data_IF_173550809793
#
_entry.id   IF_173550809793
#
_cell.length_a   1.000
_cell.length_b   1.000
_cell.length_c   1.000
_cell.angle_alpha   90.00
_cell.angle_beta   90.00
_cell.angle_gamma   90.00
#
_symmetry.space_group_name_H-M   'P 1'
#
loop_
_entity.id
_entity.type
_entity.pdbx_description
1 polymer ?
#
# COMPACT_ATOMS: atom_id res chain seq x y z
N UNK A 1 6.68 11.98 6.30
CA UNK A 1 7.07 10.90 5.46
C UNK A 1 6.73 11.11 4.45
N UNK A 2 7.14 11.48 2.91
CA UNK A 2 6.11 11.21 1.75
C UNK A 2 6.68 9.60 1.32
N UNK A 3 6.44 9.43 -0.19
CA UNK A 3 6.83 8.18 -0.95
C UNK A 3 7.20 8.65 -2.09
N UNK A 4 7.50 7.41 -3.14
CA UNK A 4 7.98 7.84 -4.32
C UNK A 4 7.18 8.26 -5.55
N UNK A 5 5.66 8.08 -4.80
CA UNK A 5 4.16 8.84 -5.49
C UNK A 5 3.99 10.10 -5.67
N UNK A 6 5.01 10.77 -4.88
CA UNK A 6 5.05 12.03 -5.11
C UNK A 6 5.20 12.95 -6.54
N UNK A 7 5.67 12.03 -7.56
CA UNK A 7 6.21 12.69 -8.66
C UNK A 7 5.26 12.43 -9.37
N UNK A 8 3.98 12.08 -9.03
CA UNK A 8 3.02 12.10 -9.81
C UNK A 8 1.39 12.69 -8.66
N UNK A 9 2.14 13.11 -8.11
CA UNK A 9 0.84 13.77 -6.94
C UNK A 9 0.52 13.37 -6.08
N UNK A 10 0.52 11.75 -6.29
CA UNK A 10 0.10 10.81 -5.15
C UNK A 10 0.06 10.33 -4.25
N UNK A 11 1.48 10.78 -3.45
CA UNK A 11 1.91 10.73 -2.52
C UNK A 11 0.93 10.61 -0.98
N UNK A 12 1.07 9.43 -0.39
CA UNK A 12 0.60 9.81 0.99
C UNK A 12 1.90 10.15 1.95
N UNK A 13 1.72 10.99 2.86
CA UNK A 13 2.54 11.88 3.58
C UNK A 13 2.37 11.78 4.85
N UNK A 14 2.85 11.19 6.13
CA UNK A 14 2.59 11.05 7.18
C UNK A 14 3.41 11.84 7.92
N UNK A 15 3.07 12.95 9.08
CA UNK A 15 3.60 14.09 9.50
C UNK A 15 3.84 13.22 11.13
N UNK A 16 4.49 13.33 11.83
CA UNK A 16 4.36 13.02 13.27
C UNK A 16 3.88 14.32 14.61
N UNK A 17 3.05 13.84 15.27
CA UNK A 17 3.22 14.85 16.00
C UNK A 17 4.15 15.50 16.59
N UNK A 18 4.80 16.75 16.65
CA UNK A 18 6.18 17.48 17.42
C UNK A 18 5.68 16.99 18.64
N UNK A 19 7.09 16.98 19.25
CA UNK A 19 7.19 17.19 20.95
C UNK A 19 6.89 18.54 21.41
N UNK A 20 7.35 19.19 20.99
CA UNK A 20 6.66 20.41 21.06
C UNK A 20 6.36 20.83 20.23
N UNK A 21 5.23 21.65 20.20
CA UNK A 21 3.63 22.38 19.18
C UNK A 21 4.30 23.69 18.24
N UNK A 22 4.28 23.45 17.16
CA UNK A 22 4.81 24.38 16.28
C UNK A 22 4.06 25.22 16.28
N UNK A 23 4.50 26.38 16.20
CA UNK A 23 3.39 27.67 15.47
C UNK A 23 2.13 26.83 14.60
N UNK A 24 1.70 28.50 14.80
CA UNK A 24 0.09 28.04 13.59
C UNK A 24 0.48 28.14 11.68
N UNK A 25 1.66 29.27 11.88
CA UNK A 25 2.45 29.24 10.65
C UNK A 25 3.29 28.17 10.34
N UNK A 26 4.20 27.63 10.78
CA UNK A 26 5.05 26.57 10.57
C UNK A 26 4.14 25.27 10.47
N UNK A 27 3.52 25.04 10.99
CA UNK A 27 2.02 23.76 10.87
C UNK A 27 1.73 23.99 9.74
N UNK A 28 1.17 25.52 9.05
CA UNK A 28 0.73 25.19 7.68
C UNK A 28 1.47 25.32 6.75
N UNK A 29 2.57 25.80 7.39
CA UNK A 29 3.50 25.93 5.73
C UNK A 29 4.11 24.25 5.81
N UNK A 30 3.96 23.48 6.58
CA UNK A 30 4.27 21.73 6.23
C UNK A 30 3.35 21.53 5.68
N UNK A 31 2.11 21.33 6.16
CA UNK A 31 1.16 20.99 5.61
C UNK A 31 0.90 21.49 4.25
N UNK A 32 0.79 22.92 3.55
CA UNK A 32 0.90 23.37 2.42
C UNK A 32 1.84 22.27 1.92
N UNK A 33 3.33 22.26 1.80
CA UNK A 33 4.29 21.99 1.29
C UNK A 33 3.72 20.21 1.00
N UNK A 34 3.44 19.80 1.89
CA UNK A 34 3.13 18.28 1.62
C UNK A 34 1.87 17.69 1.06
N UNK A 35 1.22 18.77 1.41
CA UNK A 35 -0.26 18.83 0.31
C UNK A 35 0.50 18.86 -1.07
N UNK A 36 1.11 19.43 -1.67
CA UNK A 36 1.60 19.44 -3.20
C UNK A 36 1.41 18.17 -3.96
N UNK A 37 2.29 17.45 -2.84
CA UNK A 37 2.47 15.97 -3.49
C UNK A 37 1.18 15.25 -3.50
N UNK A 38 0.39 15.23 -2.75
CA UNK A 38 0.03 14.03 -2.37
C UNK A 38 -1.35 14.29 -0.91
N UNK A 39 -1.91 13.30 -0.17
CA UNK A 39 -2.28 13.65 1.11
C UNK A 39 -1.56 13.49 2.13
N UNK A 40 -1.70 14.15 3.19
CA UNK A 40 -1.23 14.24 4.77
C UNK A 40 -2.38 14.44 5.98
N UNK A 41 -1.28 13.52 6.35
CA UNK A 41 -2.16 12.73 7.55
C UNK A 41 -1.10 13.28 9.20
N UNK A 42 -1.48 13.40 10.22
CA UNK A 42 -1.18 13.77 11.06
C UNK A 42 -1.13 12.86 12.32
N UNK A 43 -0.31 11.94 12.83
CA UNK A 43 0.02 10.90 13.65
C UNK A 43 0.76 10.90 14.76
N UNK A 44 0.70 10.13 16.25
CA UNK A 44 1.54 9.83 17.06
C UNK A 44 2.88 9.72 16.42
N UNK A 45 4.22 9.96 16.96
CA UNK A 45 5.37 9.18 16.76
C UNK A 45 5.13 7.90 16.75
N UNK A 46 4.70 7.38 17.89
CA UNK A 46 4.29 5.90 17.71
C UNK A 46 4.28 5.12 16.53
N UNK A 47 3.31 5.85 15.55
CA UNK A 47 2.69 5.58 14.42
C UNK A 47 3.99 5.63 13.08
N UNK A 48 4.88 5.74 13.62
CA UNK A 48 5.84 6.74 12.63
C UNK A 48 6.44 4.58 11.70
N UNK A 49 6.52 4.20 12.27
CA UNK A 49 7.19 2.84 11.36
C UNK A 49 6.10 2.16 10.90
N UNK A 50 4.94 1.97 11.68
CA UNK A 50 3.81 1.32 10.61
C UNK A 50 3.68 2.10 9.66
N UNK A 51 3.77 3.18 9.45
CA UNK A 51 3.20 4.26 8.73
C UNK A 51 4.55 3.89 7.34
N UNK A 52 5.47 3.74 7.38
CA UNK A 52 7.01 3.47 6.82
C UNK A 52 6.54 2.29 6.06
N UNK A 53 6.25 1.79 6.99
CA UNK A 53 5.78 0.08 6.44
C UNK A 53 4.76 0.58 5.47
N UNK A 54 3.46 0.82 5.57
CA UNK A 54 2.21 1.26 4.53
C UNK A 54 2.57 2.05 3.53
N UNK A 55 2.81 3.39 4.01
CA UNK A 55 3.45 3.98 2.79
C UNK A 55 4.52 4.01 2.12
N UNK A 56 5.59 4.28 2.76
CA UNK A 56 6.54 4.04 2.43
C UNK A 56 7.13 3.12 1.36
N UNK A 57 6.57 1.91 2.19
CA UNK A 57 6.91 0.37 1.18
C UNK A 57 5.82 0.12 0.33
N UNK A 58 4.55 0.58 0.64
CA UNK A 58 3.67 0.66 -0.10
C UNK A 58 3.07 0.36 -1.18
N UNK A 59 3.96 0.99 -2.77
CA UNK A 59 3.53 1.65 -3.31
C UNK A 59 4.78 0.39 -4.54
N UNK A 60 5.36 -0.15 -3.67
CA UNK A 60 6.40 -1.51 -4.28
C UNK A 60 5.54 -2.90 -3.76
N UNK A 61 4.96 -2.79 -2.50
CA UNK A 61 3.85 -4.23 -2.63
C UNK A 61 2.94 -4.18 -3.40
N UNK A 62 1.80 -3.18 -4.22
CA UNK A 62 1.42 -2.81 -4.85
C UNK A 62 2.00 -2.71 -6.10
N UNK A 63 2.67 -2.47 -6.44
CA UNK A 63 3.69 -2.64 -8.15
C UNK A 63 3.68 -4.35 -7.78
N UNK A 64 4.24 -5.15 -7.44
CA UNK A 64 4.03 -6.57 -7.12
C UNK A 64 2.81 -7.40 -7.71
N UNK A 65 1.72 -6.71 -6.86
CA UNK A 65 0.12 -7.10 -7.15
C UNK A 65 -0.23 -6.74 -8.64
N UNK A 66 0.20 -5.94 -9.19
CA UNK A 66 0.11 -5.04 -10.72
C UNK A 66 0.79 -6.02 -11.45
N UNK A 67 1.79 -6.41 -11.66
CA UNK A 67 2.79 -7.46 -12.19
C UNK A 67 2.12 -8.36 -12.11
N UNK A 68 1.32 -9.38 -11.03
CA UNK A 68 0.97 -10.52 -11.17
C UNK A 68 -0.85 -10.12 -12.01
N UNK A 69 -1.02 -9.11 -11.80
CA UNK A 69 -2.49 -9.29 -12.57
C UNK A 69 -1.82 -9.05 -14.13
N UNK A 70 -0.79 -8.18 -14.46
CA UNK A 70 -0.40 -8.16 -15.67
C UNK A 70 0.12 -9.42 -16.65
N UNK A 71 0.77 -10.25 -15.43
CA UNK A 71 1.13 -11.37 -15.88
C UNK A 71 -0.06 -12.74 -16.62
N UNK A 72 -1.04 -12.46 -15.39
CA UNK A 72 -2.54 -13.82 -15.73
C UNK A 72 -2.89 -12.89 -16.82
N UNK A 73 -3.30 -11.92 -17.50
CA UNK A 73 -3.84 -11.19 -18.45
C UNK A 73 -2.86 -11.60 -19.86
N UNK A 74 -1.45 -11.94 -19.35
CA UNK A 74 -0.60 -11.75 -20.39
C UNK A 74 -0.94 -13.69 -20.77
N UNK A 75 -1.02 -14.55 -20.09
CA UNK A 75 -1.34 -15.76 -20.25
C UNK A 75 -2.64 -15.87 -20.73
N UNK A 76 -3.60 -15.12 -20.56
CA UNK A 76 -4.83 -15.59 -21.71
C UNK A 76 -4.44 -14.77 -22.79
N UNK A 77 -3.24 -14.03 -23.54
CA UNK A 77 -3.18 -13.98 -24.58
C UNK A 77 -3.21 -12.09 -24.82
N UNK A 78 -3.24 -11.11 -23.68
CA UNK A 78 -3.13 -9.70 -23.69
C UNK A 78 -1.97 -9.37 -24.09
N UNK A 79 -1.53 -8.49 -25.26
CA UNK A 79 -0.12 -8.12 -25.39
C UNK A 79 0.05 -7.34 -24.17
N UNK A 80 1.73 -7.14 -24.03
CA UNK A 80 1.97 -7.08 -22.59
C UNK A 80 1.76 -5.21 -22.33
N UNK A 81 2.16 -4.19 -22.99
CA UNK A 81 1.63 -3.03 -22.79
C UNK A 81 0.14 -2.57 -22.38
N UNK A 82 -0.63 -3.53 -22.87
CA UNK A 82 -2.17 -3.36 -23.05
C UNK A 82 -2.47 -4.10 -21.35
N UNK A 83 -1.97 -5.48 -21.21
CA UNK A 83 -2.20 -5.97 -20.10
C UNK A 83 -1.59 -4.81 -18.80
N UNK A 84 -0.14 -4.35 -19.02
CA UNK A 84 0.56 -3.06 -17.93
C UNK A 84 -0.19 -2.40 -17.69
N UNK A 85 -1.12 -1.82 -18.83
CA UNK A 85 -1.83 -0.12 -18.64
C UNK A 85 -3.37 -1.08 -18.13
N UNK A 86 -3.24 -1.11 -18.38
CA UNK A 86 -5.11 -2.29 -18.13
C UNK A 86 -4.87 -2.24 -16.45
N UNK A 87 -3.99 -3.31 -15.79
CA UNK A 87 -3.85 -3.38 -14.12
C UNK A 87 -3.53 -2.46 -13.67
N UNK A 88 -2.62 -1.22 -14.62
CA UNK A 88 -2.24 -0.44 -13.63
C UNK A 88 -3.85 0.94 -13.50
N UNK A 89 -4.44 0.70 -14.37
CA UNK A 89 -5.65 1.92 -14.16
C UNK A 89 -6.86 1.19 -13.50
N UNK A 90 -6.83 -0.12 -13.73
CA UNK A 90 -7.64 -1.52 -12.78
C UNK A 90 -7.49 -1.42 -11.20
N UNK A 91 -6.24 -0.88 -10.87
CA UNK A 91 -5.47 -0.80 -9.47
C UNK A 91 -6.21 0.32 -9.40
N UNK A 92 -5.66 1.48 -9.51
CA UNK A 92 -6.07 2.91 -9.96
C UNK A 92 -7.32 3.24 -9.04
N UNK A 93 -8.28 2.27 -9.89
CA UNK A 93 -10.06 2.58 -10.16
C UNK A 93 -10.06 2.16 -8.31
N UNK A 94 -10.02 0.85 -8.30
CA UNK A 94 -9.99 0.20 -7.15
C UNK A 94 -9.77 0.97 -5.84
N UNK A 95 -8.69 1.74 -6.00
CA UNK A 95 -7.76 2.46 -4.81
C UNK A 95 -9.11 3.38 -4.57
N UNK A 96 -9.15 4.29 -6.20
CA UNK A 96 -9.93 5.68 -5.64
C UNK A 96 -11.67 5.03 -5.55
N UNK A 97 -11.91 4.24 -5.80
CA UNK A 97 -13.13 3.42 -5.29
C UNK A 97 -13.13 3.43 -3.65
N UNK A 98 -12.32 3.26 -2.98
CA UNK A 98 -12.03 2.44 -1.75
C UNK A 98 -11.83 4.41 -0.97
N UNK A 99 -11.11 5.23 -1.12
CA UNK A 99 -11.29 6.88 -1.03
C UNK A 99 -12.49 7.41 -1.13
N UNK A 100 -13.49 7.26 -2.05
CA UNK A 100 -14.95 7.98 -1.66
C UNK A 100 -15.02 7.27 -0.12
N UNK A 101 -14.82 6.89 0.43
CA UNK A 101 -15.07 5.97 1.77
C UNK A 101 -16.04 4.66 1.48
N UNK A 102 -15.86 4.64 0.50
CA UNK A 102 -17.01 3.25 0.18
C UNK A 102 -15.77 1.65 0.80
N UNK A 103 -16.62 0.74 1.60
CA UNK A 103 -16.15 -0.52 2.24
C UNK A 103 -15.30 -1.36 1.38
N UNK A 104 -13.97 -1.87 1.57
CA UNK A 104 -13.50 -2.68 0.08
C UNK A 104 -14.49 -3.90 -0.08
N UNK A 105 -15.13 -4.23 1.23
CA UNK A 105 -16.03 -5.83 0.62
C UNK A 105 -17.33 -5.36 -0.18
N UNK A 106 -17.89 -4.27 0.39
CA UNK A 106 -19.27 -3.13 -0.18
C UNK A 106 -18.16 -3.22 -2.07
N UNK A 107 -17.29 -3.10 -2.21
CA UNK A 107 -16.75 -2.74 -3.56
C UNK A 107 -16.48 -3.89 -4.19
N UNK A 108 -15.96 -5.19 -3.82
CA UNK A 108 -15.84 -6.59 -4.15
C UNK A 108 -17.72 -7.46 -4.67
N UNK A 109 -18.23 -7.11 -3.71
CA UNK A 109 -19.75 -7.41 -4.16
C UNK A 109 -20.26 -7.08 -4.89
N UNK A 110 -20.37 -5.86 -4.98
CA UNK A 110 -21.02 -4.75 -5.81
C UNK A 110 -20.32 -5.46 -7.86
N UNK A 111 -19.00 -5.50 -8.05
CA UNK A 111 -18.67 -6.26 -9.03
C UNK A 111 -18.89 -7.54 -9.14
N UNK A 112 -19.25 -8.44 -8.12
CA UNK A 112 -19.38 -9.79 -8.02
C UNK A 112 -21.16 -9.87 -8.54
N UNK A 113 -20.98 -10.72 -10.12
CA UNK A 113 -22.00 -11.02 -9.98
C UNK A 113 -21.88 -12.92 -9.96
N UNK A 114 -23.80 -13.22 -9.85
CA UNK A 114 -23.77 -14.98 -9.65
C UNK A 114 -23.16 -15.75 -10.64
N UNK A 115 -22.64 -16.58 -10.58
CA UNK A 115 -21.41 -17.47 -11.20
C UNK A 115 -20.62 -16.97 -12.52
N UNK A 116 -20.51 -15.21 -12.60
CA UNK A 116 -19.44 -14.48 -12.85
C UNK A 116 -17.98 -14.59 -12.63
N UNK A 117 -16.99 -14.15 -13.58
CA UNK A 117 -16.10 -14.08 -13.70
C UNK A 117 -15.20 -13.59 -12.39
N UNK A 118 -15.78 -12.76 -12.34
CA UNK A 118 -15.41 -11.88 -10.49
C UNK A 118 -15.05 -12.56 -9.77
N UNK A 119 -16.26 -13.70 -9.32
CA UNK A 119 -16.38 -14.63 -8.22
C UNK A 119 -15.24 -15.63 -8.05
N UNK A 120 -15.53 -15.99 -9.40
CA UNK A 120 -14.13 -17.20 -9.54
C UNK A 120 -12.76 -16.81 -9.05
N UNK A 121 -12.12 -15.51 -9.71
CA UNK A 121 -11.18 -14.92 -9.42
C UNK A 121 -11.00 -14.67 -7.86
N UNK A 122 -12.22 -14.37 -7.26
CA UNK A 122 -12.00 -14.02 -5.47
C UNK A 122 -11.99 -15.22 -5.24
N UNK A 123 -12.31 -16.43 -5.51
CA UNK A 123 -12.41 -17.33 -4.51
C UNK A 123 -10.30 -18.28 -4.71
N UNK A 124 -9.82 -18.24 -6.38
CA UNK A 124 -8.54 -18.42 -6.19
C UNK A 124 -7.92 -17.73 -5.25
N UNK A 125 -7.98 -16.62 -5.27
CA UNK A 125 -7.36 -15.39 -4.34
C UNK A 125 -7.63 -15.81 -2.78
N UNK A 126 -8.64 -16.09 -2.15
CA UNK A 126 -9.14 -16.32 -0.73
C UNK A 126 -8.45 -17.98 -0.82
N UNK A 127 -8.39 -19.30 -1.39
CA UNK A 127 -7.53 -20.09 -1.36
C UNK A 127 -5.85 -20.25 -1.19
N UNK A 128 -5.43 -18.93 -1.99
CA UNK A 128 -4.37 -18.68 -1.92
C UNK A 128 -3.89 -17.50 -0.14
N UNK A 129 -4.99 -17.53 -0.01
CA UNK A 129 -4.90 -16.53 1.36
C UNK A 129 -4.46 -15.45 1.57
N UNK A 130 -4.59 -14.38 -0.16
CA UNK A 130 -3.39 -13.26 -0.36
C UNK A 130 -3.70 -12.51 0.84
N UNK A 131 -5.06 -12.06 1.04
CA UNK A 131 -5.70 -11.33 2.79
C UNK A 131 -4.62 -11.36 3.63
N UNK A 132 -4.00 -12.53 3.70
CA UNK A 132 -3.31 -12.65 4.65
C UNK A 132 -1.77 -12.52 4.84
N UNK A 133 -1.52 -12.86 3.79
CA UNK A 133 -0.51 -12.71 3.04
C UNK A 133 0.69 -11.19 3.31
N UNK A 134 -0.67 -10.56 2.63
CA UNK A 134 -0.32 -9.10 2.64
C UNK A 134 -0.47 -8.11 3.80
N UNK A 135 -1.45 -9.15 4.46
CA UNK A 135 -1.17 -8.46 6.16
C UNK A 135 -0.19 -8.67 6.77
N UNK A 136 0.51 -9.69 6.25
CA UNK A 136 1.84 -9.97 7.22
C UNK A 136 2.91 -9.14 6.60
N UNK A 137 3.24 -8.67 5.70
CA UNK A 137 4.02 -8.07 5.03
C UNK A 137 3.91 -6.81 5.50
N UNK A 138 2.68 -6.44 5.86
CA UNK A 138 2.95 -5.34 6.44
C UNK A 138 3.49 -5.13 7.69
N UNK A 139 3.13 -6.02 8.57
CA UNK A 139 3.62 -6.19 9.55
C UNK A 139 5.11 -6.76 9.82
N UNK A 140 5.55 -7.03 9.23
CA UNK A 140 6.88 -7.96 9.29
C UNK A 140 7.56 -6.63 8.42
N UNK A 141 7.42 -5.47 7.71
CA UNK A 141 7.94 -4.66 7.27
C UNK A 141 7.97 -3.34 8.27
N UNK A 142 7.05 -3.62 9.16
CA UNK A 142 6.92 -2.47 10.61
C UNK A 142 7.49 -2.77 11.53
N UNK A 143 8.37 -4.41 11.39
CA UNK A 143 8.85 -4.76 12.98
C UNK A 143 10.26 -4.35 12.17
N UNK A 144 10.85 -4.58 10.74
CA UNK A 144 11.67 -4.42 10.21
C UNK A 144 12.18 -2.91 10.49
N UNK A 145 11.42 -1.94 10.49
CA UNK A 145 11.16 -0.84 10.43
C UNK A 145 11.65 -0.12 11.78
N UNK A 146 11.18 -0.60 12.67
CA UNK A 146 11.17 -0.57 14.13
C UNK A 146 12.50 -0.62 14.56
N UNK A 147 13.23 -1.77 13.97
CA UNK A 147 14.79 -2.35 14.33
C UNK A 147 15.58 -1.16 13.99
N UNK A 148 15.91 -0.54 12.26
CA UNK A 148 16.35 -0.19 11.67
C UNK A 148 16.46 1.19 12.29
N UNK A 149 15.23 2.17 13.03
CA UNK A 149 14.84 2.78 13.75
C UNK A 149 15.82 2.71 14.81
N UNK A 150 16.00 1.84 15.70
CA UNK A 150 16.52 1.41 16.83
C UNK A 150 18.13 1.35 16.80
N UNK A 151 18.73 1.52 15.58
CA UNK A 151 20.36 1.36 14.88
C UNK A 151 20.82 0.36 14.67
N UNK A 152 19.68 -1.54 14.68
CA UNK A 152 20.19 -2.31 14.33
C UNK A 152 20.28 -3.02 12.89
N UNK A 153 21.25 -3.53 12.74
CA UNK A 153 21.68 -3.83 11.32
C UNK A 153 21.44 -5.08 10.63
N UNK A 154 21.41 -5.28 9.56
CA UNK A 154 20.95 -6.55 8.95
C UNK A 154 19.77 -7.34 9.17
N UNK A 155 19.14 -6.76 9.79
CA UNK A 155 17.30 -6.65 10.61
C UNK A 155 16.66 -7.51 9.44
N UNK A 156 16.84 -7.75 8.15
CA UNK A 156 16.41 -8.58 6.80
C UNK A 156 16.89 -9.43 6.35
N UNK A 157 17.78 -9.98 7.44
CA UNK A 157 18.89 -11.43 7.09
C UNK A 157 17.75 -12.39 7.18
N UNK A 158 18.02 -13.53 6.29
CA UNK A 158 17.36 -14.44 6.33
C UNK A 158 17.44 -15.41 7.59
N UNK A 159 16.18 -14.85 8.64
CA UNK A 159 15.62 -15.92 9.69
C UNK A 159 16.23 -16.79 9.59
N UNK A 160 16.90 -17.94 10.40
CA UNK A 160 17.15 -18.88 10.25
C UNK A 160 15.97 -19.44 10.77
N UNK A 161 15.19 -20.84 9.44
CA UNK A 161 14.14 -21.05 9.77
C UNK A 161 14.56 -21.74 11.63
N UNK A 162 13.49 -21.47 12.24
CA UNK A 162 13.26 -22.15 13.60
C UNK A 162 12.47 -23.49 13.14
N UNK A 163 13.27 -24.26 12.43
CA UNK A 163 11.84 -25.40 12.30
C UNK A 163 12.08 -26.16 13.91
N UNK A 164 10.18 -25.75 13.76
CA UNK A 164 9.82 -26.59 14.86
C UNK A 164 8.70 -27.23 14.44
#
# INVERSE_FOLDING_TARGET
>A
MPNTAAIVRESMTVIADPATPLSDEHSALVDWIFSQVGRVVHLPSANMDVSTALCGSGPAFLALILDGLADGALAMGLPRAEAQLMAAQAMRGAAALALTGEHPAIIRDKISTPGGCTIGGLLVLEEAAVRGTVARAIREATEVASELGSGRKGVNGTRAATRR
#
